data_IF_407320490717
#
_entry.id   IF_407320490717
#
_cell.length_a   1.000
_cell.length_b   1.000
_cell.length_c   1.000
_cell.angle_alpha   90.00
_cell.angle_beta   90.00
_cell.angle_gamma   90.00
#
_symmetry.space_group_name_H-M   'P 1'
#
loop_
_entity.id
_entity.type
_entity.pdbx_description
1 polymer ?
#
# COMPACT_ATOMS: atom_id res chain seq x y z
N UNK A 1 -15.84 22.99 -9.90
CA UNK A 1 -14.47 22.66 -9.18
C UNK A 1 -15.70 21.53 -8.39
N UNK A 2 -14.89 19.93 -8.80
CA UNK A 2 -15.98 18.93 -8.76
C UNK A 2 -14.62 17.94 -7.40
N UNK A 3 -15.48 17.52 -6.61
CA UNK A 3 -14.95 17.02 -5.30
C UNK A 3 -15.26 15.21 -5.53
N UNK A 4 -14.88 14.34 -5.58
CA UNK A 4 -14.50 12.95 -5.30
C UNK A 4 -13.58 11.84 -4.80
N UNK A 5 -14.16 10.67 -4.43
CA UNK A 5 -13.07 10.18 -3.91
C UNK A 5 -13.78 9.59 -2.84
N UNK A 6 -13.03 8.95 -1.37
CA UNK A 6 -13.00 8.22 -0.08
C UNK A 6 -14.33 9.26 0.92
N UNK A 7 -13.78 10.57 0.81
CA UNK A 7 -14.37 11.42 1.57
C UNK A 7 -15.67 11.64 1.60
N UNK A 8 -15.89 11.74 0.31
CA UNK A 8 -17.38 12.16 -0.28
C UNK A 8 -18.01 10.87 -0.33
N UNK A 9 -17.81 9.86 0.37
CA UNK A 9 -18.95 8.50 0.42
C UNK A 9 -19.55 8.60 2.04
N UNK A 10 -18.93 9.65 3.13
CA UNK A 10 -19.38 10.38 4.39
C UNK A 10 -20.51 11.28 4.18
N UNK A 11 -21.85 11.04 4.96
CA UNK A 11 -23.25 11.69 4.53
C UNK A 11 -22.81 13.61 5.12
N UNK A 12 -21.75 13.26 6.21
CA UNK A 12 -21.65 14.30 7.13
C UNK A 12 -20.70 15.34 6.35
N UNK A 13 -19.62 15.14 5.51
CA UNK A 13 -18.56 15.47 4.87
C UNK A 13 -19.48 16.26 3.84
N UNK A 14 -20.39 15.40 3.00
CA UNK A 14 -21.26 15.83 1.79
C UNK A 14 -22.22 17.33 2.38
N UNK A 15 -23.08 16.82 3.41
CA UNK A 15 -23.34 17.96 3.98
C UNK A 15 -22.88 19.59 4.19
N UNK A 16 -21.58 18.87 5.16
CA UNK A 16 -20.87 20.29 5.33
C UNK A 16 -20.26 20.93 4.14
N UNK A 17 -20.11 20.17 3.20
CA UNK A 17 -19.63 21.26 1.85
C UNK A 17 -20.39 21.59 1.06
N UNK A 18 -21.96 20.99 1.16
CA UNK A 18 -23.34 21.80 0.31
C UNK A 18 -23.85 22.64 0.98
N UNK A 19 -23.77 22.97 2.49
CA UNK A 19 -23.64 24.57 3.30
C UNK A 19 -22.48 25.27 3.53
N UNK A 20 -21.22 25.09 3.30
CA UNK A 20 -20.42 25.88 3.60
C UNK A 20 -19.14 26.26 2.63
N UNK A 21 -19.79 25.58 1.27
CA UNK A 21 -18.53 25.62 0.08
C UNK A 21 -19.35 26.09 -1.07
N UNK A 22 -20.03 26.77 -1.38
CA UNK A 22 -21.35 27.23 -2.15
C UNK A 22 -20.06 27.13 -3.86
N UNK A 23 -18.76 27.03 -3.89
CA UNK A 23 -18.31 27.49 -5.16
C UNK A 23 -17.96 25.56 -5.32
N UNK A 24 -18.00 24.81 -4.91
CA UNK A 24 -18.00 23.64 -5.46
C UNK A 24 -19.22 23.36 -6.75
N UNK A 25 -18.86 22.58 -7.61
CA UNK A 25 -20.23 22.61 -8.80
C UNK A 25 -20.57 21.30 -8.22
N UNK A 26 -20.22 19.99 -8.53
CA UNK A 26 -19.84 18.61 -8.67
C UNK A 26 -19.29 17.95 -7.26
N UNK A 27 -20.01 17.01 -6.40
CA UNK A 27 -19.71 15.96 -5.83
C UNK A 27 -19.88 14.82 -5.87
N UNK A 28 -19.13 13.90 -5.83
CA UNK A 28 -19.80 12.15 -6.28
C UNK A 28 -18.23 10.87 -5.56
N UNK A 29 -18.67 10.08 -5.61
CA UNK A 29 -18.51 9.00 -5.09
C UNK A 29 -17.18 8.15 -5.64
N UNK A 30 -16.53 7.40 -4.66
CA UNK A 30 -16.17 6.04 -5.41
C UNK A 30 -16.71 4.95 -5.99
N UNK A 31 -18.35 5.25 -6.07
CA UNK A 31 -18.35 4.16 -6.59
C UNK A 31 -19.37 4.45 -7.73
N UNK A 32 -18.87 5.82 -8.50
CA UNK A 32 -19.73 6.25 -9.56
C UNK A 32 -18.57 6.74 -10.35
N UNK A 33 -17.28 7.00 -10.48
CA UNK A 33 -16.21 7.95 -11.00
C UNK A 33 -15.89 7.47 -12.11
N UNK A 34 -16.75 6.51 -12.83
CA UNK A 34 -16.66 6.28 -14.29
C UNK A 34 -17.37 7.04 -14.80
N UNK A 35 -18.64 7.46 -14.49
CA UNK A 35 -19.88 8.35 -14.53
C UNK A 35 -19.28 9.72 -14.50
N UNK A 36 -18.31 10.25 -14.32
CA UNK A 36 -17.21 11.76 -14.19
C UNK A 36 -17.52 12.49 -14.94
N UNK A 37 -17.82 11.97 -16.73
CA UNK A 37 -17.91 13.18 -17.73
C UNK A 37 -19.39 13.36 -18.09
N UNK A 38 -20.12 12.37 -17.53
CA UNK A 38 -21.45 12.19 -17.65
C UNK A 38 -22.28 12.89 -16.75
N UNK A 39 -21.35 13.46 -15.56
CA UNK A 39 -21.91 14.11 -14.28
C UNK A 39 -21.20 15.93 -14.53
N UNK A 40 -19.85 16.04 -15.27
CA UNK A 40 -19.67 17.33 -15.53
C UNK A 40 -20.20 17.74 -16.34
N UNK A 41 -21.24 17.14 -17.33
CA UNK A 41 -21.65 17.77 -18.29
C UNK A 41 -23.17 18.56 -17.38
N UNK A 42 -23.97 17.62 -16.61
CA UNK A 42 -24.80 17.75 -15.51
C UNK A 42 -24.56 18.69 -14.94
N UNK A 43 -23.41 19.00 -14.68
CA UNK A 43 -22.65 20.30 -13.41
C UNK A 43 -22.32 21.41 -14.27
N UNK A 44 -22.30 21.11 -15.50
CA UNK A 44 -22.46 22.65 -16.32
C UNK A 44 -23.40 23.66 -16.89
N UNK A 45 -24.47 22.20 -17.12
CA UNK A 45 -25.55 22.47 -17.31
C UNK A 45 -26.71 22.90 -15.95
N UNK A 46 -26.30 22.61 -15.22
CA UNK A 46 -26.76 23.16 -13.42
C UNK A 46 -26.94 24.51 -12.80
N UNK A 47 -27.62 24.98 -12.42
CA UNK A 47 -27.79 26.32 -11.55
C UNK A 47 -27.18 26.04 -10.15
N UNK A 48 -26.92 24.95 -10.03
CA UNK A 48 -26.74 24.34 -8.54
C UNK A 48 -25.72 23.42 -8.49
N UNK A 49 -25.18 22.85 -7.22
CA UNK A 49 -24.37 21.91 -6.99
C UNK A 49 -24.95 20.80 -7.54
N UNK A 50 -24.61 20.18 -8.45
CA UNK A 50 -24.82 18.52 -8.81
C UNK A 50 -24.31 17.26 -7.61
N UNK A 51 -24.84 16.66 -6.62
CA UNK A 51 -24.39 15.22 -6.02
C UNK A 51 -24.84 14.23 -6.33
N UNK A 52 -24.45 13.12 -6.71
CA UNK A 52 -24.70 11.88 -6.80
C UNK A 52 -23.61 11.11 -6.29
N UNK A 53 -23.81 10.75 -5.01
CA UNK A 53 -22.68 9.81 -4.63
C UNK A 53 -23.31 8.51 -3.97
N UNK A 54 -23.07 7.33 -4.34
CA UNK A 54 -23.60 6.01 -4.66
C UNK A 54 -23.16 5.11 -3.68
N UNK A 55 -24.18 4.45 -2.64
CA UNK A 55 -23.78 4.09 -1.24
C UNK A 55 -23.14 2.73 -1.29
N UNK A 56 -23.74 1.96 -2.66
CA UNK A 56 -22.86 0.45 -2.48
C UNK A 56 -22.76 0.24 -4.17
N UNK A 57 -21.99 -0.54 -4.70
CA UNK A 57 -21.92 -0.92 -5.96
C UNK A 57 -21.33 -2.41 -6.32
N UNK A 58 -21.78 -3.47 -6.94
CA UNK A 58 -20.92 -4.88 -7.39
C UNK A 58 -20.54 -4.35 -8.83
N UNK A 59 -20.71 -3.71 -9.62
CA UNK A 59 -20.11 -3.13 -10.67
C UNK A 59 -18.84 -2.67 -10.58
N UNK A 60 -17.57 -3.63 -11.34
CA UNK A 60 -16.65 -3.24 -11.59
C UNK A 60 -16.25 -2.55 -13.17
N UNK A 61 -15.83 -1.83 -13.63
CA UNK A 61 -15.78 -1.19 -14.27
C UNK A 61 -14.62 -1.09 -15.31
N UNK A 62 -14.35 -1.97 -16.34
CA UNK A 62 -12.89 -2.02 -17.02
C UNK A 62 -12.36 -1.36 -17.75
N UNK A 63 -11.46 -0.82 -18.68
CA UNK A 63 -10.91 -0.20 -19.92
C UNK A 63 -11.15 1.42 -19.31
N UNK A 64 -10.88 2.02 -18.24
CA UNK A 64 -11.25 3.40 -17.72
C UNK A 64 -9.84 3.91 -18.28
N UNK A 65 -9.91 4.83 -19.26
CA UNK A 65 -8.60 6.07 -19.80
C UNK A 65 -7.94 6.36 -18.02
N UNK A 66 -6.64 6.33 -18.39
CA UNK A 66 -5.47 5.90 -17.24
C UNK A 66 -4.31 7.15 -17.93
N UNK A 67 -4.64 8.17 -17.28
CA UNK A 67 -2.91 9.26 -17.65
C UNK A 67 -2.04 8.76 -16.39
N UNK A 68 -0.43 7.91 -17.39
CA UNK A 68 0.46 7.53 -16.22
C UNK A 68 1.25 8.79 -16.19
N UNK A 69 1.67 8.91 -14.45
CA UNK A 69 2.67 9.19 -14.28
C UNK A 69 3.99 9.02 -14.93
N UNK A 70 4.17 7.49 -15.03
CA UNK A 70 5.51 7.38 -15.70
C UNK A 70 5.12 6.15 -16.66
N UNK A 71 5.82 6.47 -17.85
CA UNK A 71 5.48 5.75 -19.23
C UNK A 71 6.09 4.21 -18.84
N UNK A 72 7.05 3.78 -17.75
CA UNK A 72 8.22 2.45 -17.63
C UNK A 72 7.42 1.29 -16.82
N UNK A 73 6.22 2.40 -15.68
CA UNK A 73 5.75 2.06 -14.37
C UNK A 73 4.09 2.12 -14.12
N UNK A 74 3.23 1.19 -13.65
CA UNK A 74 1.59 1.55 -13.49
C UNK A 74 0.82 0.81 -12.57
N UNK A 75 0.15 1.27 -11.70
CA UNK A 75 -0.51 0.59 -10.81
C UNK A 75 -1.63 0.15 -11.52
N UNK A 76 -1.92 -1.31 -11.02
CA UNK A 76 -3.25 -1.81 -11.41
C UNK A 76 -4.23 -2.34 -10.27
N UNK A 77 -5.13 -1.63 -10.09
CA UNK A 77 -6.18 -2.12 -9.80
C UNK A 77 -6.53 -3.55 -9.46
N UNK A 78 -6.26 -4.83 -8.67
CA UNK A 78 -6.61 -6.20 -8.88
C UNK A 78 -8.23 -6.50 -8.05
N UNK A 79 -8.66 -5.74 -7.15
CA UNK A 79 -9.74 -5.65 -5.92
C UNK A 79 -10.32 -3.93 -5.72
N UNK A 80 -11.35 -4.30 -5.05
CA UNK A 80 -11.87 -3.24 -4.43
C UNK A 80 -12.71 -3.48 -2.99
N UNK A 81 -12.30 -3.00 -2.21
CA UNK A 81 -13.17 -3.10 -1.39
C UNK A 81 -12.66 -4.13 0.04
N UNK A 82 -13.44 -3.98 1.14
CA UNK A 82 -12.24 -5.06 2.50
C UNK A 82 -13.81 -5.27 2.98
N UNK A 83 -13.42 -6.51 3.51
CA UNK A 83 -14.38 -7.18 4.45
C UNK A 83 -13.98 -7.79 5.96
N UNK A 84 -12.93 -7.27 5.67
CA UNK A 84 -11.87 -6.84 7.03
C UNK A 84 -12.72 -6.50 8.49
N UNK A 85 -13.37 -5.02 8.56
CA UNK A 85 -14.33 -4.47 9.17
C UNK A 85 -13.21 -4.01 10.48
N UNK A 86 -11.94 -4.05 10.47
CA UNK A 86 -10.89 -3.71 11.65
C UNK A 86 -11.69 -2.51 11.98
N UNK A 87 -11.69 -2.54 13.02
CA UNK A 87 -12.68 -1.55 14.25
C UNK A 87 -12.00 -0.25 14.10
N UNK A 88 -11.17 0.61 13.80
CA UNK A 88 -10.71 1.68 13.58
C UNK A 88 -10.36 2.00 11.85
N UNK A 89 -11.03 1.29 10.95
CA UNK A 89 -11.07 1.54 9.55
C UNK A 89 -12.69 1.28 8.80
N UNK A 90 -12.34 2.81 8.28
CA UNK A 90 -13.70 3.48 7.51
C UNK A 90 -12.90 2.40 6.69
N UNK A 91 -12.63 1.75 5.94
CA UNK A 91 -12.35 1.54 4.39
C UNK A 91 -13.54 0.76 3.70
N UNK A 92 -13.72 -0.07 4.96
CA UNK A 92 -15.49 -0.87 4.22
C UNK A 92 -16.58 -0.36 4.41
N UNK A 93 -16.86 0.97 4.97
CA UNK A 93 -17.89 2.00 4.91
C UNK A 93 -18.17 2.82 3.54
N UNK A 94 -16.65 3.22 3.26
CA UNK A 94 -16.15 3.67 2.02
C UNK A 94 -15.87 3.99 0.39
N UNK A 95 -15.34 1.84 0.31
CA UNK A 95 -14.82 1.55 -0.44
C UNK A 95 -16.14 -0.05 -1.06
N UNK A 96 -17.22 0.13 0.52
CA UNK A 96 -17.81 -1.56 -0.13
C UNK A 96 -17.34 -2.71 0.36
N UNK A 97 -17.80 -3.62 0.04
CA UNK A 97 -17.29 -4.85 -0.02
C UNK A 97 -16.66 -5.37 -1.01
N UNK A 98 -15.34 -6.65 -0.72
CA UNK A 98 -14.14 -7.30 -1.55
C UNK A 98 -15.49 -7.25 -3.25
N UNK A 99 -14.67 -7.04 -3.97
CA UNK A 99 -15.12 -6.95 -5.12
C UNK A 99 -13.65 -7.14 -6.03
N UNK A 100 -13.46 -8.38 -6.68
CA UNK A 100 -12.26 -8.75 -7.26
C UNK A 100 -12.40 -8.63 -8.88
N UNK A 101 -11.35 -8.35 -9.67
CA UNK A 101 -11.58 -8.24 -11.26
C UNK A 101 -11.03 -9.82 -11.63
N UNK A 102 -11.85 -9.70 -13.13
CA UNK A 102 -11.17 -11.22 -13.49
C UNK A 102 -10.03 -11.57 -13.80
N UNK A 103 -9.73 -12.23 -13.71
CA UNK A 103 -7.75 -12.96 -13.94
C UNK A 103 -7.44 -12.03 -15.44
N UNK A 104 -8.41 -12.64 -15.67
CA UNK A 104 -8.34 -12.18 -17.77
C UNK A 104 -7.79 -10.75 -18.17
N UNK A 105 -9.50 -9.88 -16.97
CA UNK A 105 -9.35 -8.74 -16.98
C UNK A 105 -7.73 -7.98 -16.60
N UNK A 106 -7.08 -8.65 -15.98
CA UNK A 106 -6.02 -7.81 -14.94
C UNK A 106 -4.62 -8.48 -16.04
N UNK A 107 -5.04 -9.53 -16.43
CA UNK A 107 -3.71 -9.70 -17.14
C UNK A 107 -3.85 -8.99 -18.96
N UNK A 108 -4.91 -8.69 -19.60
CA UNK A 108 -4.66 -7.90 -20.62
C UNK A 108 -4.40 -6.49 -20.60
N UNK A 109 -4.95 -5.92 -19.09
CA UNK A 109 -4.45 -4.85 -19.17
C UNK A 109 -2.48 -4.47 -18.66
N UNK A 110 -2.18 -5.64 -17.86
CA UNK A 110 -0.71 -5.81 -17.99
C UNK A 110 -0.52 -6.08 -19.02
N UNK A 111 -0.92 -6.71 -20.37
CA UNK A 111 -0.33 -6.70 -21.60
C UNK A 111 0.10 -5.64 -22.75
N UNK A 112 -1.62 -4.94 -22.60
CA UNK A 112 -1.37 -3.84 -22.85
C UNK A 112 -0.39 -2.49 -22.36
N UNK A 113 0.12 -2.64 -20.98
CA UNK A 113 0.97 -1.70 -20.60
C UNK A 113 1.81 -2.09 -20.55
N UNK A 114 2.55 -3.33 -20.95
CA UNK A 114 3.81 -3.36 -21.35
C UNK A 114 4.19 -3.86 -22.93
N UNK A 115 3.40 -3.75 -23.53
CA UNK A 115 3.28 -2.98 -25.22
C UNK A 115 3.04 -2.03 -25.03
N UNK A 116 2.82 -0.78 -24.20
CA UNK A 116 3.14 0.36 -24.05
C UNK A 116 4.27 0.71 -23.67
N UNK A 117 5.72 -0.12 -23.00
CA UNK A 117 6.46 0.12 -22.66
C UNK A 117 6.96 -0.22 -21.21
N UNK A 118 5.38 -0.40 -20.48
CA UNK A 118 5.49 -0.46 -18.97
C UNK A 118 6.70 -1.77 -18.33
N UNK A 119 7.61 -1.50 -17.61
CA UNK A 119 8.70 -3.11 -17.16
C UNK A 119 7.97 -3.10 -15.82
N UNK A 120 7.53 -2.45 -14.78
CA UNK A 120 7.24 -2.86 -13.38
C UNK A 120 5.70 -2.17 -13.47
N UNK A 121 4.86 -3.49 -12.70
CA UNK A 121 3.63 -3.08 -12.18
C UNK A 121 3.28 -3.45 -11.02
N UNK A 122 2.78 -2.48 -10.02
CA UNK A 122 2.13 -2.40 -8.75
C UNK A 122 0.25 -2.77 -8.86
N UNK A 123 0.31 -4.26 -8.45
CA UNK A 123 -0.70 -5.12 -7.79
C UNK A 123 -1.40 -4.03 -7.05
N UNK A 124 -2.64 -3.63 -6.95
CA UNK A 124 -3.29 -2.64 -5.71
C UNK A 124 -4.68 -2.79 -5.37
N UNK A 125 -5.06 -2.60 -4.37
CA UNK A 125 -6.42 -3.42 -3.77
C UNK A 125 -6.36 -3.06 -2.36
N UNK A 126 -7.03 -3.09 -1.33
CA UNK A 126 -7.38 -2.72 -0.03
C UNK A 126 -6.62 -3.89 1.06
N UNK A 127 -7.01 -5.16 0.46
CA UNK A 127 -6.48 -6.50 1.35
C UNK A 127 -5.85 -7.54 -0.50
N UNK A 128 -5.08 -6.79 -0.94
CA UNK A 128 -4.36 -8.02 -2.40
C UNK A 128 -4.49 -9.45 -1.95
N UNK A 129 -4.21 -9.86 -0.68
CA UNK A 129 -4.39 -11.39 -0.25
C UNK A 129 -5.59 -11.83 0.04
N UNK A 130 -6.47 -11.54 -0.12
CA UNK A 130 -7.93 -12.14 -0.18
C UNK A 130 -8.51 -11.64 -1.71
N UNK A 131 -7.77 -11.21 -2.85
CA UNK A 131 -8.54 -11.77 -4.29
C UNK A 131 -9.02 -12.69 -4.52
N UNK A 132 -9.80 -12.32 -4.85
CA UNK A 132 -10.46 -14.02 -6.15
C UNK A 132 -11.67 -14.85 -5.12
N UNK A 133 -11.48 -14.23 -3.93
CA UNK A 133 -12.40 -15.23 -3.38
C UNK A 133 -13.94 -15.71 -3.53
N UNK A 134 -14.26 -13.95 -4.46
CA UNK A 134 -15.65 -13.41 -4.58
C UNK A 134 -15.99 -13.97 -5.89
N UNK A 135 -15.20 -14.30 -6.64
CA UNK A 135 -15.45 -14.88 -8.04
C UNK A 135 -16.29 -15.87 -8.18
N UNK A 136 -17.00 -15.89 -9.37
CA UNK A 136 -17.67 -17.18 -9.51
C UNK A 136 -16.55 -18.33 -9.60
N UNK A 137 -15.72 -18.07 -10.29
CA UNK A 137 -14.97 -19.28 -9.84
C UNK A 137 -13.48 -19.10 -9.25
N UNK A 138 -13.28 -19.63 -7.90
CA UNK A 138 -12.48 -18.60 -7.06
C UNK A 138 -10.70 -18.91 -7.38
N UNK A 139 -10.08 -17.67 -7.46
CA UNK A 139 -8.44 -18.20 -7.77
C UNK A 139 -7.53 -16.99 -6.87
N UNK A 140 -7.01 -17.83 -6.31
CA UNK A 140 -6.00 -17.09 -5.06
C UNK A 140 -5.02 -16.33 -6.00
N UNK A 141 -4.69 -15.04 -4.66
CA UNK A 141 -3.52 -14.19 -4.90
C UNK A 141 -2.40 -14.65 -5.83
N UNK A 142 -2.01 -15.59 -5.01
CA UNK A 142 -0.51 -17.00 -5.69
C UNK A 142 -0.94 -17.02 -6.97
N UNK A 143 -2.25 -17.66 -7.60
CA UNK A 143 -2.24 -17.96 -8.78
C UNK A 143 -2.58 -16.88 -9.52
N UNK A 144 -2.91 -16.01 -9.48
CA UNK A 144 -2.91 -14.40 -10.61
C UNK A 144 -1.50 -13.93 -10.45
N UNK A 145 -0.86 -14.41 -9.34
CA UNK A 145 0.71 -13.66 -9.59
C UNK A 145 1.52 -14.91 -10.67
N UNK A 146 1.03 -16.10 -10.45
CA UNK A 146 1.86 -16.80 -11.63
C UNK A 146 1.55 -16.71 -12.98
N UNK A 147 0.08 -16.26 -12.97
CA UNK A 147 -0.25 -15.86 -14.57
C UNK A 147 0.59 -14.70 -14.82
N UNK A 148 0.42 -13.40 -13.73
CA UNK A 148 1.24 -12.26 -14.09
C UNK A 148 2.52 -12.60 -14.51
N UNK A 149 3.06 -14.17 -13.87
CA UNK A 149 4.55 -13.58 -13.96
C UNK A 149 5.36 -13.93 -15.39
N UNK A 150 3.95 -14.96 -16.01
CA UNK A 150 4.13 -15.48 -17.49
C UNK A 150 4.21 -13.78 -18.89
N UNK A 151 4.18 -13.44 -18.08
CA UNK A 151 3.98 -11.68 -19.59
C UNK A 151 5.36 -11.37 -19.45
N UNK A 152 5.32 -12.02 -20.74
CA UNK A 152 7.01 -11.21 -21.62
C UNK A 152 7.15 -9.87 -21.40
N UNK A 153 8.07 -9.58 -20.60
CA UNK A 153 8.49 -7.83 -21.39
C UNK A 153 8.50 -7.23 -19.67
N UNK A 154 7.34 -7.80 -19.06
CA UNK A 154 7.41 -7.34 -17.57
C UNK A 154 8.54 -8.18 -16.52
N UNK A 155 9.44 -6.92 -15.97
CA UNK A 155 10.74 -7.12 -15.48
C UNK A 155 9.86 -7.43 -13.91
N UNK A 156 8.85 -6.74 -13.04
CA UNK A 156 8.90 -6.13 -11.88
C UNK A 156 7.22 -6.26 -11.46
N UNK A 157 7.44 -7.55 -10.34
CA UNK A 157 5.78 -7.10 -9.86
C UNK A 157 5.79 -6.96 -8.44
N UNK A 158 5.41 -5.44 -8.16
CA UNK A 158 5.20 -5.13 -6.56
C UNK A 158 3.70 -5.58 -6.33
N UNK A 159 3.32 -5.82 -4.86
CA UNK A 159 1.70 -5.49 -4.28
C UNK A 159 2.10 -4.69 -3.28
N UNK A 160 0.95 -4.39 -3.08
CA UNK A 160 0.58 -3.44 -1.35
C UNK A 160 -0.40 -4.21 -0.85
N UNK A 161 -0.37 -3.80 0.72
CA UNK A 161 -1.33 -3.58 1.43
C UNK A 161 -2.19 -5.36 1.43
N UNK A 162 -0.97 -5.87 2.13
CA UNK A 162 -1.10 -7.47 2.73
C UNK A 162 -1.90 -7.40 3.90
N UNK A 163 -2.45 -8.27 4.48
CA UNK A 163 -3.09 -8.68 5.54
C UNK A 163 -2.47 -10.05 6.19
N UNK A 164 -1.65 -9.56 7.51
CA UNK A 164 -1.52 -11.51 8.14
C UNK A 164 -2.28 -12.20 7.91
N UNK A 165 -3.72 -12.33 8.17
CA UNK A 165 -4.72 -13.29 8.53
C UNK A 165 -4.46 -14.42 6.92
N UNK A 166 -4.69 -13.46 5.89
CA UNK A 166 -4.68 -13.79 4.78
C UNK A 166 -3.56 -13.87 3.60
N UNK A 167 -2.54 -14.09 4.28
CA UNK A 167 -1.51 -13.96 3.69
C UNK A 167 -1.11 -15.64 3.57
N UNK A 168 -1.03 -16.31 2.95
CA UNK A 168 -0.86 -18.17 2.24
C UNK A 168 0.62 -18.50 2.31
N UNK A 169 0.34 -19.72 2.72
CA UNK A 169 2.11 -20.36 2.65
C UNK A 169 2.23 -20.96 0.74
N UNK A 170 1.06 -20.67 0.32
CA UNK A 170 1.03 -20.76 -1.32
C UNK A 170 1.82 -19.38 -1.72
N UNK A 171 1.36 -18.26 -1.23
CA UNK A 171 1.82 -17.14 -1.59
C UNK A 171 3.11 -16.63 -1.39
N UNK A 172 3.56 -17.70 -0.38
CA UNK A 172 5.49 -17.71 0.68
C UNK A 172 6.05 -18.73 -0.55
N UNK A 173 5.50 -19.40 -0.81
CA UNK A 173 6.37 -20.07 -2.11
C UNK A 173 6.26 -19.82 -3.54
N UNK A 174 5.43 -18.84 -3.79
CA UNK A 174 4.87 -17.97 -5.40
C UNK A 174 6.38 -16.76 -5.22
N UNK A 175 6.72 -16.39 -3.84
CA UNK A 175 7.86 -15.40 -3.54
C UNK A 175 8.70 -15.65 -3.09
N UNK A 176 8.95 -17.05 -3.13
CA UNK A 176 10.61 -17.76 -2.74
C UNK A 176 11.06 -17.98 -4.47
N UNK A 177 10.06 -18.48 -5.01
CA UNK A 177 10.63 -18.96 -6.79
C UNK A 177 10.41 -17.97 -7.55
N UNK A 178 9.70 -16.90 -7.72
CA UNK A 178 9.44 -15.55 -8.49
C UNK A 178 10.77 -14.67 -8.79
N UNK A 179 11.01 -14.21 -10.42
CA UNK A 179 12.16 -13.96 -10.18
C UNK A 179 11.71 -12.38 -10.31
N UNK A 180 10.14 -12.16 -11.12
CA UNK A 180 10.24 -11.12 -11.26
C UNK A 180 8.85 -10.44 -9.92
N UNK A 181 8.83 -11.01 -8.72
CA UNK A 181 8.27 -10.68 -7.80
C UNK A 181 9.61 -9.81 -6.54
N UNK A 182 8.97 -8.54 -6.74
CA UNK A 182 10.01 -7.84 -5.88
C UNK A 182 10.33 -7.79 -4.63
N UNK A 183 11.35 -7.83 -3.87
CA UNK A 183 11.78 -8.52 -2.73
C UNK A 183 11.57 -7.33 -1.52
N UNK A 184 9.72 -6.98 -1.33
CA UNK A 184 9.61 -6.62 -0.44
C UNK A 184 8.44 -6.49 0.19
N UNK A 185 7.70 -6.60 0.86
CA UNK A 185 6.31 -6.86 1.60
C UNK A 185 6.08 -5.92 2.88
N UNK A 186 5.29 -5.22 2.54
CA UNK A 186 4.19 -4.35 3.17
C UNK A 186 3.44 -5.54 3.72
N UNK A 187 3.65 -5.47 5.21
CA UNK A 187 3.13 -6.58 6.20
C UNK A 187 2.04 -5.65 7.55
N UNK A 188 1.28 -5.02 7.53
CA UNK A 188 0.77 -4.55 8.79
C UNK A 188 0.73 -5.00 9.71
N UNK A 189 1.34 -4.64 11.00
CA UNK A 189 1.27 -5.41 12.05
C UNK A 189 0.28 -4.44 12.92
N UNK A 190 0.12 -3.50 13.18
CA UNK A 190 -1.02 -2.61 13.44
C UNK A 190 -0.39 -2.12 15.50
N UNK A 191 -0.44 -3.50 16.00
CA UNK A 191 -0.21 -3.19 17.42
C UNK A 191 0.71 -4.94 17.74
N UNK A 192 1.56 -4.84 18.40
CA UNK A 192 2.22 -6.49 19.10
C UNK A 192 1.42 -6.79 20.06
N UNK A 193 -0.04 -6.45 20.89
CA UNK A 193 -0.79 -6.72 21.87
C UNK A 193 -1.85 -7.77 20.83
N UNK A 194 -1.43 -9.28 21.54
CA UNK A 194 -2.79 -9.75 21.24
C UNK A 194 -4.05 -9.34 21.71
N UNK A 195 -4.22 -8.78 22.78
CA UNK A 195 -5.48 -8.72 23.27
C UNK A 195 -5.81 -7.40 22.53
N UNK A 196 -5.21 -6.20 22.22
CA UNK A 196 -5.57 -5.05 21.19
C UNK A 196 -5.52 -5.67 19.64
N UNK A 197 -4.64 -6.34 19.14
CA UNK A 197 -5.43 -7.13 17.78
C UNK A 197 -6.19 -8.02 17.68
N UNK A 198 -7.19 -8.24 18.40
CA UNK A 198 -8.43 -8.82 19.22
C UNK A 198 -9.48 -7.48 19.24
N UNK A 199 -9.27 -6.31 20.02
CA UNK A 199 -10.34 -5.62 20.12
C UNK A 199 -10.33 -4.64 18.58
N UNK A 200 -8.98 -4.55 17.77
CA UNK A 200 -9.02 -3.94 16.40
C UNK A 200 -9.63 -4.92 15.43
N UNK A 201 -10.21 -6.69 15.89
CA UNK A 201 -10.76 -7.26 14.44
C UNK A 201 -9.52 -7.53 13.71
N UNK A 202 -8.56 -7.67 13.97
CA UNK A 202 -7.61 -8.34 13.75
C UNK A 202 -7.76 -9.73 12.84
N UNK A 203 -8.09 -10.68 13.83
CA UNK A 203 -7.92 -12.35 13.34
C UNK A 203 -6.67 -12.60 13.62
N UNK A 204 -5.88 -12.13 14.31
CA UNK A 204 -4.14 -13.24 14.35
C UNK A 204 -3.66 -12.69 15.79
N UNK A 205 -2.93 -13.43 16.54
CA UNK A 205 -2.20 -13.43 17.52
C UNK A 205 -0.92 -12.23 17.05
N UNK A 206 -0.03 -12.11 17.70
CA UNK A 206 1.45 -11.64 18.15
C UNK A 206 1.93 -12.49 17.64
N UNK A 207 2.08 -14.06 18.66
CA UNK A 207 2.54 -15.28 18.29
C UNK A 207 2.59 -15.39 16.84
N UNK A 208 1.16 -15.69 16.19
CA UNK A 208 1.42 -16.08 14.48
C UNK A 208 1.94 -15.27 13.69
N UNK A 209 1.94 -13.99 14.04
CA UNK A 209 2.61 -12.70 13.01
C UNK A 209 4.11 -13.04 12.72
N UNK A 210 4.47 -13.47 13.98
CA UNK A 210 5.97 -13.62 14.55
C UNK A 210 6.38 -14.81 13.37
N UNK A 211 5.46 -15.90 13.87
CA UNK A 211 5.78 -17.29 12.90
C UNK A 211 5.72 -17.14 11.72
N UNK A 212 5.00 -16.02 11.43
CA UNK A 212 4.88 -15.43 10.02
C UNK A 212 5.79 -14.97 9.31
N UNK A 213 6.46 -13.92 10.10
CA UNK A 213 7.27 -13.21 9.47
C UNK A 213 8.71 -14.39 9.28
N UNK A 214 8.89 -15.58 10.39
CA UNK A 214 10.02 -16.39 10.30
C UNK A 214 9.40 -17.20 8.80
N UNK A 215 8.35 -17.71 8.79
CA UNK A 215 8.27 -18.44 7.57
C UNK A 215 8.75 -17.55 6.08
N UNK A 216 7.91 -16.25 6.08
CA UNK A 216 8.68 -15.81 5.19
C UNK A 216 10.16 -15.43 4.91
N UNK A 217 10.82 -14.63 5.95
CA UNK A 217 12.39 -14.78 6.32
C UNK A 217 13.06 -15.82 5.71
N UNK A 218 12.36 -17.15 5.84
CA UNK A 218 12.92 -18.75 5.91
C UNK A 218 12.75 -18.84 4.39
N UNK A 219 11.88 -18.71 3.16
CA UNK A 219 11.37 -18.80 2.24
C UNK A 219 12.45 -17.61 1.65
N UNK A 220 12.20 -16.49 1.67
CA UNK A 220 12.90 -15.06 1.05
C UNK A 220 13.85 -14.25 2.00
N UNK A 221 15.39 -14.51 2.39
CA UNK A 221 16.01 -14.15 3.38
C UNK A 221 16.24 -12.98 2.91
N UNK A 222 15.75 -12.29 1.90
CA UNK A 222 16.38 -10.75 1.54
C UNK A 222 15.25 -10.06 1.32
N UNK A 223 14.33 -10.52 1.59
CA UNK A 223 12.72 -9.61 1.73
C UNK A 223 12.66 -8.58 2.91
N UNK A 224 12.27 -7.09 2.38
CA UNK A 224 12.37 -6.28 3.17
C UNK A 224 10.75 -6.37 3.55
N UNK A 225 11.24 -5.71 4.84
CA UNK A 225 9.49 -6.28 6.11
C UNK A 225 8.88 -4.64 6.33
N UNK A 226 8.37 -4.22 5.49
CA UNK A 226 7.82 -2.90 6.14
C UNK A 226 6.28 -3.08 6.78
N UNK A 227 6.03 -2.04 7.80
CA UNK A 227 4.28 -2.14 8.50
C UNK A 227 3.97 -0.90 8.90
N UNK A 228 2.94 -1.21 9.05
CA UNK A 228 2.02 -0.15 9.95
C UNK A 228 1.89 -0.53 11.13
N UNK A 229 2.01 0.67 12.15
CA UNK A 229 1.28 0.33 13.88
C UNK A 229 1.06 1.80 14.59
N UNK A 230 -0.10 1.37 14.78
CA UNK A 230 -0.97 2.30 15.58
C UNK A 230 -0.81 2.38 16.97
N UNK A 231 -0.32 3.40 17.68
CA UNK A 231 -0.41 3.91 18.84
C UNK A 231 -1.15 4.91 19.49
N UNK A 232 -2.00 4.83 20.89
CA UNK A 232 -2.79 5.71 21.59
C UNK A 232 -4.12 4.92 21.03
N UNK A 233 -4.17 3.53 20.61
CA UNK A 233 -5.95 3.12 19.65
C UNK A 233 -6.70 2.93 21.15
N UNK A 234 -7.93 3.34 21.42
CA UNK A 234 -8.61 3.20 22.34
C UNK A 234 -8.21 1.98 23.67
N UNK A 235 -8.20 2.05 24.60
CA UNK A 235 -7.82 0.76 25.68
C UNK A 235 -6.29 0.27 25.88
N UNK A 236 -5.72 1.20 25.02
CA UNK A 236 -4.17 0.66 24.98
C UNK A 236 -3.59 1.08 26.04
N UNK A 237 -2.78 -0.01 27.28
CA UNK A 237 -2.05 -0.33 28.48
C UNK A 237 -0.44 0.31 27.94
N UNK A 238 0.04 0.49 28.84
CA UNK A 238 1.56 0.59 29.22
C UNK A 238 1.79 -0.97 28.64
N UNK A 239 1.85 -2.07 29.17
CA UNK A 239 1.81 -3.47 28.44
C UNK A 239 1.77 -3.73 27.03
N UNK A 240 0.69 -3.26 26.73
CA UNK A 240 0.22 -3.39 25.12
C UNK A 240 1.21 -2.60 24.29
N UNK A 241 1.62 -1.15 24.52
CA UNK A 241 2.74 -0.68 24.48
C UNK A 241 3.90 -1.21 24.40
N UNK A 242 4.48 -2.16 25.65
CA UNK A 242 5.90 -2.80 25.46
C UNK A 242 5.45 -3.99 24.84
N UNK A 243 4.46 -4.63 24.70
CA UNK A 243 4.45 -5.57 23.71
C UNK A 243 4.06 -4.87 21.98
N UNK A 244 4.28 -4.51 21.84
CA UNK A 244 4.30 -3.74 20.53
C UNK A 244 5.83 -3.45 20.57
N UNK A 245 6.50 -2.69 21.35
CA UNK A 245 8.03 -2.98 21.17
C UNK A 245 8.84 -4.04 21.05
N UNK A 246 8.61 -4.94 21.78
CA UNK A 246 8.95 -6.08 21.52
C UNK A 246 8.55 -6.45 20.27
N UNK A 247 7.48 -6.84 19.74
CA UNK A 247 7.64 -7.03 18.46
C UNK A 247 8.00 -6.74 17.20
N UNK A 248 8.37 -4.97 17.68
CA UNK A 248 9.44 -4.29 16.33
C UNK A 248 11.14 -4.74 16.69
N UNK A 249 11.39 -5.03 18.09
CA UNK A 249 12.87 -5.44 18.18
C UNK A 249 12.84 -6.77 17.48
N UNK A 250 11.57 -7.41 17.42
CA UNK A 250 12.26 -9.29 16.95
C UNK A 250 12.21 -9.21 15.64
N UNK A 251 11.05 -8.59 15.12
CA UNK A 251 11.55 -8.30 14.00
C UNK A 251 12.02 -7.71 13.17
N UNK A 252 12.63 -6.65 13.47
CA UNK A 252 13.42 -5.41 13.06
C UNK A 252 12.68 -5.22 11.44
N UNK A 253 11.94 -4.31 11.49
CA UNK A 253 11.60 -4.08 10.28
C UNK A 253 12.66 -3.21 9.75
N UNK A 254 12.27 -2.91 8.11
CA UNK A 254 13.13 -2.31 7.14
C UNK A 254 12.55 -0.82 7.10
N UNK A 255 11.38 -0.46 7.24
CA UNK A 255 10.46 0.92 7.84
C UNK A 255 9.25 0.06 8.51
N UNK A 256 9.06 1.19 9.12
CA UNK A 256 7.28 1.65 9.49
C UNK A 256 6.99 2.27 9.22
N UNK A 257 5.42 3.06 8.95
CA UNK A 257 4.56 3.83 9.10
C UNK A 257 4.08 3.86 10.22
N UNK A 258 4.43 4.88 11.19
CA UNK A 258 3.77 5.03 12.68
C UNK A 258 2.95 5.76 12.79
N UNK A 259 1.36 5.93 13.02
CA UNK A 259 0.28 6.22 13.03
C UNK A 259 -0.14 6.42 14.62
N UNK A 260 -0.95 8.19 14.76
CA UNK A 260 -1.24 7.80 16.28
C UNK A 260 -3.10 7.25 16.02
N UNK A 261 -3.50 7.05 16.80
CA UNK A 261 -4.81 6.63 16.23
C UNK A 261 -5.82 8.08 16.39
N UNK A 262 -6.51 7.60 15.37
CA UNK A 262 -7.43 9.05 15.03
C UNK A 262 -8.76 8.34 14.82
N UNK A 263 -9.77 9.40 15.78
CA UNK A 263 -10.68 9.04 14.91
C UNK A 263 -11.68 8.73 13.94
N UNK A 264 -12.54 7.99 13.58
CA UNK A 264 -13.15 8.12 11.91
C UNK A 264 -14.85 8.23 12.41
N UNK A 265 -15.09 8.81 11.93
CA UNK A 265 -16.65 8.72 12.32
C UNK A 265 -17.45 7.17 11.66
N UNK A 266 -18.06 6.91 12.43
CA UNK A 266 -18.66 5.65 12.09
C UNK A 266 -18.23 4.35 11.96
N UNK A 267 -16.97 4.27 12.47
CA UNK A 267 -16.27 3.22 13.15
C UNK A 267 -16.15 2.96 14.42
N UNK A 268 -16.23 1.73 15.05
CA UNK A 268 -16.48 0.90 16.14
C UNK A 268 -15.64 1.44 17.09
N UNK A 269 -14.20 1.98 17.10
CA UNK A 269 -13.03 2.01 17.52
C UNK A 269 -13.09 3.64 17.84
N UNK A 270 -14.08 4.54 17.10
CA UNK A 270 -14.50 5.62 17.50
C UNK A 270 -15.24 5.98 18.59
N UNK A 271 -16.41 4.82 18.62
CA UNK A 271 -17.32 5.12 19.42
C UNK A 271 -16.74 4.40 21.53
N UNK A 272 -15.57 4.03 21.05
CA UNK A 272 -14.79 3.52 22.32
C UNK A 272 -14.59 4.40 23.46
N UNK A 273 -14.76 4.73 24.75
CA UNK A 273 -15.00 5.84 25.94
C UNK A 273 -13.46 5.50 26.38
N UNK A 274 -12.90 4.65 26.41
CA UNK A 274 -11.00 4.26 27.09
C UNK A 274 -10.36 5.00 25.58
N UNK A 275 -10.10 6.68 25.61
CA UNK A 275 -9.47 6.83 25.05
C UNK A 275 -7.54 6.86 25.81
N UNK A 276 -6.80 7.44 25.32
CA UNK A 276 -5.98 7.14 26.01
C UNK A 276 -5.20 8.76 25.67
N UNK A 277 -4.87 9.53 26.90
CA UNK A 277 -4.55 10.46 26.93
C UNK A 277 -3.34 10.93 26.18
N UNK A 278 -3.41 12.45 25.71
CA UNK A 278 -2.61 12.97 24.46
C UNK A 278 -0.89 12.77 24.86
N UNK A 279 -0.72 13.24 26.03
CA UNK A 279 0.33 13.39 26.68
C UNK A 279 0.90 11.63 26.76
N UNK A 280 0.51 10.88 26.75
CA UNK A 280 0.78 9.17 26.49
C UNK A 280 0.95 8.69 25.58
N UNK A 281 0.27 9.36 24.72
CA UNK A 281 -0.02 9.01 22.95
C UNK A 281 1.29 9.34 22.31
N UNK A 282 1.71 10.93 22.72
CA UNK A 282 3.15 11.51 22.52
C UNK A 282 3.78 10.90 22.82
N UNK A 283 4.01 10.42 24.32
CA UNK A 283 5.44 9.41 24.64
C UNK A 283 5.55 8.39 24.08
N UNK A 284 4.29 7.34 23.82
CA UNK A 284 4.84 6.05 23.18
C UNK A 284 5.09 6.54 21.55
N UNK A 285 4.84 7.45 21.00
CA UNK A 285 4.83 7.45 19.45
C UNK A 285 6.22 7.98 19.33
N UNK A 286 6.38 9.08 19.71
CA UNK A 286 7.89 9.75 20.29
C UNK A 286 9.34 8.41 20.33
N UNK A 287 8.75 7.79 21.37
CA UNK A 287 9.76 6.34 21.35
C UNK A 287 9.50 4.89 20.82
N UNK A 288 8.55 5.06 19.90
CA UNK A 288 8.05 3.77 18.68
C UNK A 288 9.04 4.66 17.58
N UNK A 289 9.07 5.77 17.53
CA UNK A 289 9.53 6.28 16.06
C UNK A 289 11.29 6.24 16.49
N UNK A 290 11.53 7.01 17.02
CA UNK A 290 13.04 6.62 17.72
C UNK A 290 13.28 5.38 17.54
N UNK A 291 12.77 4.21 17.68
CA UNK A 291 13.61 3.00 17.77
C UNK A 291 13.17 2.38 16.72
N UNK A 292 12.35 2.66 15.71
CA UNK A 292 11.87 2.14 14.32
C UNK A 292 13.12 2.66 13.48
N UNK A 293 13.36 4.14 13.30
CA UNK A 293 14.34 4.27 12.62
C UNK A 293 15.90 4.28 13.10
N UNK A 294 16.06 3.77 14.48
CA UNK A 294 17.72 3.00 14.77
C UNK A 294 17.67 1.96 13.93
N UNK A 295 16.91 0.91 14.30
CA UNK A 295 16.51 -0.43 13.27
C UNK A 295 16.60 0.08 11.74
N UNK A 296 15.65 0.74 11.12
CA UNK A 296 15.74 0.61 10.10
C UNK A 296 17.27 1.32 9.06
N UNK A 297 17.52 2.00 10.28
CA UNK A 297 19.25 2.87 10.00
C UNK A 297 20.31 1.78 10.14
N UNK A 298 20.46 0.97 11.17
CA UNK A 298 21.17 -0.32 11.07
C UNK A 298 21.06 -1.21 10.27
N UNK A 299 20.19 -1.63 9.36
CA UNK A 299 19.50 -2.19 8.30
C UNK A 299 20.24 -1.87 7.18
N UNK A 300 19.47 -0.57 6.65
CA UNK A 300 20.32 0.09 5.66
C UNK A 300 21.64 0.28 4.87
N UNK A 301 22.33 -0.21 6.27
CA UNK A 301 23.78 -0.03 5.81
C UNK A 301 24.08 -1.51 5.10
N UNK A 302 23.40 -2.41 5.23
CA UNK A 302 23.59 -4.20 5.22
C UNK A 302 24.06 -4.18 3.39
N UNK A 303 23.43 -3.32 2.43
CA UNK A 303 23.55 -3.84 1.11
C UNK A 303 24.86 -2.71 0.63
N UNK A 304 25.53 -2.00 1.32
CA UNK A 304 26.36 -1.25 0.91
C UNK A 304 27.68 -2.26 0.03
N UNK A 305 28.41 -2.07 -0.53
CA UNK A 305 29.44 -2.82 -1.34
C UNK A 305 28.81 -3.82 -2.12
N UNK A 306 27.66 -4.13 -2.11
CA UNK A 306 26.55 -4.83 -3.34
C UNK A 306 26.55 -4.26 -4.30
N UNK A 307 26.63 -5.05 -5.43
CA UNK A 307 26.11 -4.77 -7.10
C UNK A 307 24.66 -5.42 -7.46
N UNK A 308 23.49 -4.52 -6.99
CA UNK A 308 21.95 -4.52 -7.52
C UNK A 308 21.60 -4.15 -8.49
N UNK A 309 20.18 -4.73 -8.82
CA UNK A 309 19.63 -3.66 -10.27
C UNK A 309 18.77 -2.91 -9.58
N UNK A 310 19.28 -2.00 -10.24
CA UNK A 310 18.24 -0.67 -9.98
C UNK A 310 16.90 0.02 -11.04
N UNK A 311 15.82 -0.29 -10.88
CA UNK A 311 15.32 0.65 -11.65
C UNK A 311 14.78 2.10 -11.88
N UNK A 312 15.30 2.92 -12.56
CA UNK A 312 15.95 4.09 -12.82
C UNK A 312 14.47 4.79 -13.17
N UNK A 313 13.87 5.75 -12.26
CA UNK A 313 12.45 6.80 -12.45
C UNK A 313 12.89 8.14 -12.75
N UNK A 314 13.71 8.31 -12.29
CA UNK A 314 13.75 10.20 -12.57
C UNK A 314 14.85 10.59 -12.56
N UNK A 315 15.43 11.62 -13.03
CA UNK A 315 16.58 12.45 -12.84
C UNK A 315 16.00 13.35 -11.55
N UNK A 316 17.26 13.02 -10.30
CA UNK A 316 17.18 14.00 -9.22
C UNK A 316 16.54 15.02 -9.13
N UNK A 317 16.35 15.50 -8.11
CA UNK A 317 15.42 17.00 -7.98
C UNK A 317 16.34 17.91 -7.29
N UNK A 318 17.69 17.34 -6.98
CA UNK A 318 18.24 18.67 -5.79
C UNK A 318 19.80 18.66 -6.58
N UNK A 319 20.10 17.64 -7.26
CA UNK A 319 21.31 17.79 -8.45
C UNK A 319 20.85 16.66 -9.93
N UNK A 320 20.97 17.24 -10.56
CA UNK A 320 20.59 17.24 -12.05
C UNK A 320 21.73 15.55 -13.36
N UNK A 321 22.84 16.23 -12.66
CA UNK A 321 23.88 15.36 -12.81
C UNK A 321 23.69 13.33 -12.38
N UNK A 322 22.42 13.82 -11.20
CA UNK A 322 22.15 11.82 -11.02
C UNK A 322 20.57 12.02 -11.39
N UNK A 323 20.84 10.22 -11.35
CA UNK A 323 19.28 9.88 -11.33
C UNK A 323 19.17 9.64 -10.14
N UNK A 324 17.56 9.13 -10.26
CA UNK A 324 17.04 8.37 -8.78
C UNK A 324 16.17 6.86 -9.35
N UNK A 325 16.59 5.69 -8.86
CA UNK A 325 15.98 4.75 -9.03
C UNK A 325 15.90 4.05 -7.78
N UNK A 326 15.02 2.74 -7.91
CA UNK A 326 14.88 1.86 -6.63
C UNK A 326 15.36 0.56 -7.31
N UNK A 327 15.79 -0.08 -5.91
CA UNK A 327 15.85 -1.48 -5.78
C UNK A 327 14.77 -2.33 -5.78
N UNK A 328 14.73 -3.38 -5.99
CA UNK A 328 13.80 -4.72 -5.79
C UNK A 328 12.79 -4.57 -4.07
N UNK A 329 13.72 -4.32 -3.52
CA UNK A 329 13.85 -4.09 -1.39
C UNK A 329 13.14 -2.85 -1.55
N UNK A 330 13.11 -1.86 -2.55
CA UNK A 330 11.94 -0.41 -2.36
C UNK A 330 13.10 0.60 -1.69
N UNK A 331 14.18 0.27 -1.96
CA UNK A 331 14.87 1.40 -1.39
C UNK A 331 15.63 2.32 -2.13
N UNK A 332 15.67 3.44 -1.75
CA UNK A 332 16.24 4.52 -2.91
C UNK A 332 17.93 4.85 -3.67
N UNK A 333 18.03 4.76 -4.59
CA UNK A 333 19.53 4.81 -4.90
C UNK A 333 19.51 5.88 -5.68
N UNK A 334 20.23 6.93 -5.54
CA UNK A 334 21.23 7.83 -6.54
C UNK A 334 22.50 7.56 -6.85
N UNK A 335 22.64 8.24 -8.66
CA UNK A 335 23.83 7.36 -9.12
C UNK A 335 23.87 8.36 -10.38
N UNK A 336 25.47 8.81 -10.65
CA UNK A 336 25.33 9.52 -11.87
C UNK A 336 24.75 9.33 -13.05
N UNK A 337 24.17 9.58 -14.16
CA UNK A 337 23.46 9.54 -15.08
C UNK A 337 22.61 10.47 -15.92
N UNK A 338 21.81 10.08 -17.00
CA UNK A 338 21.52 10.79 -17.63
C UNK A 338 20.17 10.56 -18.25
N UNK A 339 19.19 10.89 -18.60
CA UNK A 339 17.42 11.06 -18.92
C UNK A 339 17.65 10.17 -19.62
N UNK A 340 18.41 9.07 -20.71
CA UNK A 340 18.08 8.24 -21.25
C UNK A 340 18.32 6.73 -20.16
N UNK A 341 18.78 7.08 -19.31
CA UNK A 341 18.55 5.67 -18.66
C UNK A 341 17.46 5.40 -17.73
N UNK A 342 16.19 6.51 -18.03
CA UNK A 342 14.67 6.31 -16.91
C UNK A 342 14.09 5.46 -17.78
N UNK A 343 13.51 4.73 -16.96
CA UNK A 343 12.69 3.41 -17.32
C UNK A 343 13.43 2.23 -17.43
N UNK A 344 15.05 2.08 -17.39
CA UNK A 344 16.03 0.86 -17.50
C UNK A 344 15.88 0.39 -16.28
N UNK A 345 16.50 -0.75 -16.31
CA UNK A 345 17.28 -1.52 -15.31
C UNK A 345 18.40 -1.80 -15.25
N UNK A 346 19.40 -0.94 -14.51
CA UNK A 346 20.72 -1.59 -14.22
C UNK A 346 21.31 -1.71 -13.33
N UNK A 347 22.67 -2.53 -13.61
CA UNK A 347 23.17 -2.96 -12.65
C UNK A 347 23.95 -1.67 -11.81
N UNK A 348 23.94 -1.85 -10.40
CA UNK A 348 24.34 -0.70 -9.52
C UNK A 348 25.27 -1.18 -8.69
N UNK A 349 26.32 -0.64 -8.37
CA UNK A 349 27.62 -0.88 -7.07
C UNK A 349 27.10 0.21 -5.92
N UNK A 350 26.52 -0.14 -5.35
CA UNK A 350 25.98 0.68 -3.70
C UNK A 350 27.91 1.03 -3.17
N UNK A 351 27.75 2.14 -3.19
CA UNK A 351 29.05 2.85 -2.50
C UNK A 351 28.85 3.07 -0.86
N UNK A 352 27.84 3.87 -0.61
CA UNK A 352 27.72 4.34 0.52
C UNK A 352 25.77 4.41 0.70
N UNK A 353 25.76 4.35 2.44
CA UNK A 353 24.46 4.51 2.50
C UNK A 353 24.41 5.91 3.56
N UNK A 354 23.29 6.51 3.09
CA UNK A 354 23.24 7.60 3.76
C UNK A 354 21.84 7.75 4.39
N UNK A 355 21.47 6.20 5.25
CA UNK A 355 20.20 6.20 6.13
C UNK A 355 19.42 5.87 5.33
N UNK A 356 18.34 6.78 4.37
CA UNK A 356 17.30 6.24 3.61
C UNK A 356 17.18 6.29 2.15
N UNK A 357 18.87 6.47 1.74
CA UNK A 357 19.46 5.98 0.30
C UNK A 357 20.62 5.73 0.38
N UNK A 358 21.14 5.11 -1.11
CA UNK A 358 22.30 4.70 -1.17
C UNK A 358 22.61 5.32 -2.20
N UNK A 359 23.88 5.98 -2.48
CA UNK A 359 24.96 6.58 -3.34
C UNK A 359 25.47 5.36 -4.14
N UNK A 360 25.39 5.21 -5.69
CA UNK A 360 25.89 4.07 -6.44
C UNK A 360 26.61 4.64 -7.60
N UNK A 361 27.26 3.71 -8.04
CA UNK A 361 27.75 3.71 -9.48
C UNK A 361 27.27 2.74 -10.31
N UNK A 362 26.93 2.45 -11.59
CA UNK A 362 26.51 1.69 -13.00
C UNK A 362 27.67 0.84 -12.95
N UNK A 363 27.73 -0.33 -12.91
CA UNK A 363 28.52 -1.28 -13.73
C UNK A 363 28.15 -1.88 -14.80
N UNK A 364 29.18 -1.87 -15.73
CA UNK A 364 29.21 -2.25 -17.53
C UNK A 364 28.94 -4.18 -17.20
#
# INVERSE_FOLDING_TARGET
IALCGCMMQEEKVVEKIRSSYRFVDLIFGTHNIYKFAELLVQALEADRMVVDVWKDTDKIVEDLPVERKYSFKSGVNIMFGCNNFCSYCIVPYVRGRERSREPKDIIREIEHLVEDGVVEVMLLGQNVNSYGKNLEHPVTFAQLLQEVEKIEGLERIRFMTSHPKDLSDDLIEVMKHSKKICKHLHLPLQSGSSRLLKIMNRHYTKEQYLELVEKIRAAVPDIALTTDIIVGFPGETDEDFMETMDVVEKVGYDSAFTFIYSKRTGTPAAEMEDQVPEEVVKARFDRLLARVQTIAAQKAGALTGKTMEVLVEHINEQDSHLVTGRLSNNSTVHLPGTEDMIGKLIPVYLKECKGFYYLGEAVE
#
